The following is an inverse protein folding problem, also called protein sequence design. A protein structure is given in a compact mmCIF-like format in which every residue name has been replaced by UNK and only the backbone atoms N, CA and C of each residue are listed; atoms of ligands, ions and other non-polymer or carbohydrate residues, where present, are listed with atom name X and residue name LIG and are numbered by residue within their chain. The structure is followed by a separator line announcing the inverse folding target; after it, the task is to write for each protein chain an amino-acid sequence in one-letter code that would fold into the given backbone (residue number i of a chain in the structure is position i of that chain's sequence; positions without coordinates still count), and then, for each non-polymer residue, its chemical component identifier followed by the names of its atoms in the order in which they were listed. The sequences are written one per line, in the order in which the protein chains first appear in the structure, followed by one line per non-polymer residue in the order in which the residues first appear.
data_IF_576399545395
#
_entry.id   IF_576399545395
#
_cell.length_a   1.000
_cell.length_b   1.000
_cell.length_c   1.000
_cell.angle_alpha   90.00
_cell.angle_beta   90.00
_cell.angle_gamma   90.00
#
_symmetry.space_group_name_H-M   'P 1'
#
loop_
_entity.id
_entity.type
_entity.pdbx_description
1 polymer ?
#
# COMPACT_ATOMS: atom_id res chain seq x y z
N UNK A 1 5.40 18.51 -1.78
CA UNK A 1 6.24 17.63 -1.30
C UNK A 1 5.01 15.88 -1.19
N UNK A 2 5.40 14.83 -2.49
CA UNK A 2 5.00 14.10 -2.14
C UNK A 2 5.61 12.86 -1.02
N UNK A 3 4.55 12.32 -0.78
CA UNK A 3 5.03 11.58 0.82
C UNK A 3 4.71 10.42 -0.08
N UNK A 4 6.17 9.86 0.28
CA UNK A 4 6.34 8.17 0.14
C UNK A 4 6.59 6.93 1.46
N UNK A 5 6.39 5.95 1.35
CA UNK A 5 5.95 4.78 2.78
C UNK A 5 7.17 3.38 1.67
N UNK A 6 7.79 2.81 2.63
CA UNK A 6 8.29 1.76 2.64
C UNK A 6 7.19 0.75 3.17
N UNK A 7 7.24 -0.07 2.19
CA UNK A 7 6.46 -1.73 2.66
C UNK A 7 6.64 -2.66 2.54
N UNK A 8 6.93 -3.42 2.90
CA UNK A 8 7.01 -5.18 2.43
C UNK A 8 5.74 -5.89 1.92
N UNK A 9 5.99 -6.18 0.38
CA UNK A 9 5.41 -6.80 -0.69
C UNK A 9 6.10 -7.87 -1.01
N UNK A 10 5.55 -9.49 -1.00
CA UNK A 10 6.30 -10.36 -1.52
C UNK A 10 7.60 -10.59 -0.82
N UNK A 11 7.90 -10.24 0.33
CA UNK A 11 9.04 -10.49 1.11
C UNK A 11 10.40 -9.66 0.30
N UNK A 12 10.02 -8.44 -0.05
CA UNK A 12 10.52 -7.35 -0.87
C UNK A 12 10.01 -5.43 -0.32
N UNK A 13 11.27 -5.32 0.05
CA UNK A 13 10.49 -3.69 0.25
C UNK A 13 10.62 -2.76 -1.02
N UNK A 14 9.15 -2.09 -0.93
CA UNK A 14 8.60 -1.86 -2.12
C UNK A 14 8.37 -0.15 -1.71
N UNK A 15 8.56 0.78 -2.67
CA UNK A 15 8.35 2.26 -2.16
C UNK A 15 7.08 2.64 -3.03
N UNK A 16 6.22 3.09 -2.46
CA UNK A 16 4.88 3.74 -2.65
C UNK A 16 4.63 5.63 -2.61
N UNK A 17 4.18 5.46 -3.54
CA UNK A 17 3.98 7.12 -3.53
C UNK A 17 2.60 7.43 -2.93
N UNK A 18 2.22 7.82 -1.67
CA UNK A 18 0.81 7.81 -1.32
C UNK A 18 -0.06 8.77 -2.26
N UNK A 19 0.55 9.60 -2.63
CA UNK A 19 -0.56 10.30 -3.79
C UNK A 19 -0.88 9.96 -5.34
N UNK A 20 -0.03 8.72 -5.26
CA UNK A 20 -0.40 7.53 -6.57
C UNK A 20 -1.61 6.78 -5.63
N UNK A 21 -1.56 6.61 -4.93
CA UNK A 21 -2.86 5.41 -3.84
C UNK A 21 -4.41 6.09 -4.04
N UNK A 22 -5.12 5.08 -4.74
CA UNK A 22 -6.55 5.48 -5.09
C UNK A 22 -7.17 5.12 -3.70
N UNK A 23 -6.94 3.67 -3.36
CA UNK A 23 -7.70 2.92 -2.08
C UNK A 23 -6.76 1.97 -1.49
N UNK A 24 -7.51 1.51 -0.61
CA UNK A 24 -6.47 0.53 0.25
C UNK A 24 -7.83 -0.54 0.97
N UNK A 25 -7.55 -1.90 0.60
CA UNK A 25 -8.90 -2.56 1.15
C UNK A 25 -7.95 -3.94 1.77
N UNK A 26 -8.70 -4.27 3.23
CA UNK A 26 -8.20 -5.46 3.54
C UNK A 26 -8.72 -6.64 3.32
N UNK A 27 -7.49 -7.57 2.79
CA UNK A 27 -8.12 -8.90 2.44
C UNK A 27 -8.57 -9.83 3.65
N UNK A 28 -9.79 -10.49 3.18
CA UNK A 28 -9.96 -11.88 3.99
C UNK A 28 -9.04 -12.86 4.76
N UNK A 29 -7.89 -12.87 4.00
CA UNK A 29 -6.69 -13.77 4.50
C UNK A 29 -5.25 -13.55 4.95
N UNK A 30 -6.19 -12.06 5.33
CA UNK A 30 -4.75 -11.50 6.03
C UNK A 30 -4.54 -10.58 5.20
N UNK A 31 -3.68 -9.40 5.23
CA UNK A 31 -2.77 -8.59 4.00
C UNK A 31 -3.61 -7.31 3.87
N UNK A 32 -3.32 -6.49 3.32
CA UNK A 32 -4.17 -5.26 2.29
C UNK A 32 -3.64 -5.56 0.92
N UNK A 33 -4.53 -5.02 -0.11
CA UNK A 33 -4.58 -4.33 -1.41
C UNK A 33 -4.48 -3.09 -1.36
N UNK A 34 -3.40 -2.57 -2.15
CA UNK A 34 -3.55 -0.86 -2.49
C UNK A 34 -3.85 -0.86 -4.05
N UNK A 35 -5.10 0.24 -4.29
CA UNK A 35 -4.97 0.16 -5.84
C UNK A 35 -4.22 1.89 -5.96
N UNK A 36 -3.58 1.51 -7.66
CA UNK A 36 -2.95 3.53 -7.65
C UNK A 36 -4.35 3.88 -8.67
N UNK A 37 -4.14 5.25 -8.47
CA UNK A 37 -5.17 5.87 -9.33
C UNK A 37 -4.27 5.95 -10.90
N UNK A 38 -3.31 6.41 -11.19
CA UNK A 38 -2.48 6.11 -12.71
C UNK A 38 -1.50 5.30 -12.78
N UNK A 39 -0.79 4.33 -13.36
CA UNK A 39 0.68 3.82 -13.40
C UNK A 39 0.95 2.47 -13.99
N UNK A 40 1.83 2.12 -14.29
CA UNK A 40 1.94 0.77 -14.83
C UNK A 40 1.07 -0.37 -13.95
N UNK A 41 1.56 -0.42 -12.32
CA UNK A 41 1.12 -1.01 -11.60
C UNK A 41 -0.22 -0.37 -11.40
N UNK A 42 -1.24 -1.29 -11.30
CA UNK A 42 -2.63 -1.29 -10.92
C UNK A 42 -3.02 -1.25 -9.55
N UNK A 43 -2.16 -2.30 -9.15
CA UNK A 43 -2.20 -2.78 -7.33
C UNK A 43 -0.97 -3.51 -6.71
N UNK A 44 -0.98 -3.35 -5.35
CA UNK A 44 0.30 -4.21 -5.07
C UNK A 44 -0.96 -4.72 -3.81
N UNK A 45 -0.19 -6.26 -3.32
CA UNK A 45 -1.06 -6.87 -2.13
C UNK A 45 0.44 -7.30 -0.90
N UNK A 46 0.41 -6.44 -0.06
CA UNK A 46 0.74 -6.56 1.06
C UNK A 46 0.78 -7.38 1.97
N UNK A 47 1.27 -8.17 2.64
CA UNK A 47 0.79 -9.03 4.15
C UNK A 47 0.68 -7.98 5.42
N UNK A 48 1.07 -6.97 5.30
CA UNK A 48 0.91 -5.84 6.48
C UNK A 48 -0.56 -5.65 6.63
N UNK A 49 -0.86 -6.39 8.30
CA UNK A 49 -2.39 -5.43 8.49
C UNK A 49 -2.91 -4.37 8.26
N UNK A 50 -4.04 -4.19 7.57
CA UNK A 50 -4.57 -2.85 7.74
C UNK A 50 -4.00 -1.64 8.11
N UNK A 51 -4.53 -2.14 9.95
CA UNK A 51 -4.32 -0.98 10.53
C UNK A 51 -3.22 -0.47 10.58
N UNK A 52 -2.15 -1.05 10.62
CA UNK A 52 -0.84 -0.46 10.27
C UNK A 52 -0.33 0.34 9.06
N UNK A 53 -1.02 -0.36 7.96
CA UNK A 53 -0.85 0.43 6.86
C UNK A 53 -1.37 1.68 7.04
N UNK A 54 -2.62 1.90 7.63
CA UNK A 54 -3.19 3.33 7.72
C UNK A 54 -2.51 4.23 8.32
N UNK A 55 -1.99 3.70 9.51
CA UNK A 55 -0.80 4.51 10.09
C UNK A 55 0.27 4.87 9.52
N UNK A 56 0.88 4.12 8.17
CA UNK A 56 1.82 4.72 7.68
C UNK A 56 1.36 5.85 6.29
N UNK A 57 0.03 5.38 6.02
CA UNK A 57 -0.52 6.49 5.18
C UNK A 57 -1.25 7.53 5.34
N UNK A 58 -1.75 7.48 6.54
CA UNK A 58 -2.52 8.31 7.20
C UNK A 58 -1.81 9.36 8.39
N UNK A 59 -0.37 9.59 8.63
CA UNK A 59 0.54 10.14 9.58
C UNK A 59 0.48 11.56 9.33
#
# INVERSE_FOLDING_TARGET
MSKFIEIPVNEEKCIINLDAIQSVYPLKEGGCEISFLEGYLKRIITKLPYSELLKLIWK
#
